data_IF_442384498483
#
_entry.id   IF_442384498483
#
_cell.length_a   1.000
_cell.length_b   1.000
_cell.length_c   1.000
_cell.angle_alpha   90.00
_cell.angle_beta   90.00
_cell.angle_gamma   90.00
#
_symmetry.space_group_name_H-M   'P 1'
#
loop_
_entity.id
_entity.type
_entity.pdbx_description
1 polymer ?
#
# COMPACT_ATOMS: atom_id res chain seq x y z
N UNK A 1 -4.49 6.51 1.29
CA UNK A 1 -3.81 5.39 0.05
C UNK A 1 -5.38 4.46 -0.24
N UNK A 2 -6.37 4.24 0.45
CA UNK A 2 -7.55 3.69 0.12
C UNK A 2 -7.79 3.92 -1.59
N UNK A 3 -8.48 2.84 -2.07
CA UNK A 3 -9.01 3.10 -3.70
C UNK A 3 -8.18 4.26 -4.65
N UNK A 4 -7.13 3.93 -4.42
CA UNK A 4 -6.04 4.76 -4.84
C UNK A 4 -5.26 3.99 -6.02
N UNK A 5 -4.96 3.89 -7.47
CA UNK A 5 -3.95 3.02 -8.15
C UNK A 5 -2.79 3.19 -7.12
N UNK A 6 -2.26 2.28 -7.64
CA UNK A 6 -0.94 1.77 -6.54
C UNK A 6 0.37 3.06 -7.26
N UNK A 7 0.58 2.88 -8.78
CA UNK A 7 1.29 4.20 -9.57
C UNK A 7 0.68 5.30 -8.87
N UNK A 8 -0.23 5.79 -8.57
CA UNK A 8 -0.05 7.40 -8.12
C UNK A 8 -0.13 7.45 -6.37
N UNK A 9 0.09 6.21 -5.85
CA UNK A 9 0.22 6.94 -4.39
C UNK A 9 2.13 6.92 -4.23
N UNK A 10 2.05 7.76 -3.17
CA UNK A 10 3.32 8.36 -2.75
C UNK A 10 3.53 7.17 -1.38
N UNK A 11 4.55 6.37 -1.52
CA UNK A 11 5.34 5.45 -0.64
C UNK A 11 6.22 5.89 -0.10
N UNK A 12 6.95 5.86 1.00
CA UNK A 12 8.26 6.26 1.49
C UNK A 12 9.26 5.40 0.76
N UNK A 13 10.46 5.98 0.22
CA UNK A 13 11.50 5.70 -0.21
C UNK A 13 11.84 4.41 0.27
N UNK A 14 12.23 3.29 -0.66
CA UNK A 14 12.16 1.83 -0.41
C UNK A 14 11.38 1.37 0.09
N UNK A 15 10.45 1.97 0.05
CA UNK A 15 9.08 0.54 0.18
C UNK A 15 8.59 -0.14 -0.91
N UNK A 16 7.79 -1.35 -1.01
CA UNK A 16 6.96 -2.10 -1.64
C UNK A 16 5.61 -2.72 -1.31
N UNK A 17 4.68 -2.83 -2.06
CA UNK A 17 3.40 -3.68 -1.99
C UNK A 17 4.14 -4.89 -2.83
N UNK A 18 4.29 -5.74 -1.74
CA UNK A 18 4.70 -6.98 -3.04
C UNK A 18 3.12 -8.37 -2.95
N UNK A 19 2.24 -7.89 -2.18
CA UNK A 19 0.96 -8.99 -2.48
C UNK A 19 -0.19 -7.91 -1.59
N UNK A 20 -1.30 -8.00 -2.30
CA UNK A 20 -2.82 -8.30 -1.94
C UNK A 20 -3.46 -9.55 -1.51
N UNK A 21 -3.53 -9.25 -0.09
CA UNK A 21 -4.93 -10.41 0.05
C UNK A 21 -6.04 -10.28 0.25
N UNK A 22 -7.00 -10.20 -0.31
CA UNK A 22 -8.34 -9.74 -0.60
C UNK A 22 -9.30 -11.10 -0.42
N UNK A 23 -9.91 -11.15 0.62
CA UNK A 23 -10.67 -12.45 0.91
C UNK A 23 -9.83 -13.52 0.74
N UNK A 24 -10.04 -14.34 0.32
CA UNK A 24 -9.42 -15.75 -0.28
C UNK A 24 -8.40 -15.60 -1.02
N UNK A 25 -8.00 -14.40 -2.00
CA UNK A 25 -7.45 -14.41 -2.95
C UNK A 25 -5.55 -13.60 -3.06
N UNK A 26 -4.99 -13.90 -3.52
CA UNK A 26 -3.53 -13.64 -3.36
C UNK A 26 -3.53 -12.55 -4.56
N UNK A 27 -3.31 -11.17 -4.73
CA UNK A 27 -2.99 -10.29 -5.80
C UNK A 27 -1.72 -9.89 -5.76
N UNK A 28 -1.31 -10.48 -7.13
CA UNK A 28 0.32 -9.61 -7.40
C UNK A 28 0.17 -8.43 -8.02
N UNK A 29 0.49 -7.21 -7.04
CA UNK A 29 0.08 -5.88 -7.55
C UNK A 29 0.73 -5.57 -8.46
N UNK A 30 0.12 -4.81 -9.46
CA UNK A 30 0.51 -3.65 -10.36
C UNK A 30 0.60 -2.73 -10.45
N UNK A 31 0.65 -1.51 -11.24
CA UNK A 31 0.50 -0.05 -11.11
C UNK A 31 -1.22 0.13 -11.14
N UNK A 32 -1.61 -0.53 -12.07
CA UNK A 32 -3.55 0.13 -11.95
C UNK A 32 -3.76 -0.67 -10.67
N UNK A 33 -3.59 -1.62 -9.67
CA UNK A 33 -4.31 -1.95 -8.31
C UNK A 33 -4.28 -1.22 -7.75
N UNK A 34 -5.38 -1.50 -6.63
CA UNK A 34 -5.47 -0.42 -5.86
C UNK A 34 -5.97 -1.22 -4.21
N UNK A 35 -5.40 -0.46 -3.36
CA UNK A 35 -5.89 -1.35 -1.58
C UNK A 35 -7.35 -0.72 -1.15
N UNK A 36 -8.16 -1.48 -1.12
CA UNK A 36 -9.37 -1.69 -0.47
C UNK A 36 -9.60 -2.21 0.80
N UNK A 37 -11.11 -1.43 1.53
CA UNK A 37 -11.30 -1.79 3.02
C UNK A 37 -10.94 -3.02 3.31
N UNK A 38 -10.26 -3.59 4.15
CA UNK A 38 -10.67 -4.98 4.83
C UNK A 38 -9.48 -5.80 3.94
N UNK A 39 -8.18 -5.42 3.03
CA UNK A 39 -7.21 -5.93 2.56
C UNK A 39 -6.54 -6.25 3.32
N UNK A 40 -5.72 -7.02 2.94
CA UNK A 40 -4.25 -7.32 4.44
C UNK A 40 -3.08 -6.82 2.97
N UNK A 41 -2.37 -6.32 3.37
CA UNK A 41 -1.10 -5.59 2.70
C UNK A 41 -0.02 -6.14 3.06
N UNK A 42 1.36 -6.85 2.42
CA UNK A 42 2.24 -7.37 2.46
C UNK A 42 2.97 -6.55 1.77
N UNK A 43 3.94 -5.58 2.93
CA UNK A 43 4.69 -4.52 2.77
C UNK A 43 6.00 -5.05 2.85
N UNK A 44 6.90 -4.62 1.91
CA UNK A 44 8.61 -4.96 2.57
C UNK A 44 9.06 -3.61 2.23
N UNK A 45 10.01 -3.15 3.52
CA UNK A 45 10.39 -1.68 3.64
C UNK A 45 12.02 -1.86 3.82
N UNK A 46 12.86 -1.30 3.30
CA UNK A 46 14.55 -1.20 3.81
C UNK A 46 15.15 0.37 4.35
N UNK A 47 15.49 0.11 5.13
CA UNK A 47 16.01 1.29 6.07
C UNK A 47 15.31 1.89 6.63
N UNK A 48 13.51 1.98 7.25
CA UNK A 48 12.83 2.74 7.97
C UNK A 48 11.73 1.29 8.62
N UNK A 49 11.77 2.02 9.93
CA UNK A 49 11.41 0.79 11.09
C UNK A 49 9.65 1.51 11.21
N UNK A 50 8.95 1.00 10.35
CA UNK A 50 7.45 2.08 10.37
C UNK A 50 7.06 1.64 11.95
N UNK A 51 5.93 2.15 12.38
CA UNK A 51 5.20 1.96 13.16
C UNK A 51 4.06 2.10 12.97
N UNK A 52 3.37 2.32 12.00
CA UNK A 52 2.12 2.35 11.12
C UNK A 52 2.05 2.49 9.48
N UNK A 53 0.88 1.63 8.99
CA UNK A 53 1.07 1.80 7.13
C UNK A 53 0.86 3.84 7.33
N UNK A 54 0.60 4.87 8.26
CA UNK A 54 0.90 6.06 7.48
C UNK A 54 2.42 6.86 7.09
N UNK A 55 3.08 6.14 7.94
CA UNK A 55 4.92 6.36 7.61
C UNK A 55 5.35 5.70 6.86
N UNK A 56 4.29 4.85 5.99
CA UNK A 56 4.60 4.43 5.04
C UNK A 56 4.05 5.16 3.85
N UNK A 57 2.56 5.22 3.65
CA UNK A 57 1.85 6.00 2.98
C UNK A 57 1.66 7.97 3.11
N UNK A 58 1.67 7.93 1.94
CA UNK A 58 1.35 9.39 2.47
C UNK A 58 0.06 10.14 2.16
N UNK A 59 -0.56 10.10 3.04
CA UNK A 59 -2.06 10.26 3.10
C UNK A 59 -2.49 11.46 2.47
N UNK A 60 -2.59 11.71 1.54
CA UNK A 60 -3.30 12.99 1.13
C UNK A 60 -4.98 13.74 1.97
N UNK A 61 -5.06 14.49 2.62
CA UNK A 61 -5.85 14.98 3.27
C UNK A 61 -6.53 15.29 2.77
N UNK A 62 -7.94 14.80 2.36
CA UNK A 62 -9.65 15.15 1.91
C UNK A 62 -9.42 16.68 1.72
N UNK A 63 -9.67 17.50 0.57
CA UNK A 63 -10.17 18.98 0.87
C UNK A 63 -11.46 18.74 1.72
#
# INVERSE_FOLDING_TARGET
YLNTPLKKLKMAKNAIIAAIVRKNEIIIPHGSDDVHRNDRVILFVKGLSPESLDDVFQVQEPL
#
